data_IF_156346523002
#
_entry.id   IF_156346523002
#
_cell.length_a   1.000
_cell.length_b   1.000
_cell.length_c   1.000
_cell.angle_alpha   90.00
_cell.angle_beta   90.00
_cell.angle_gamma   90.00
#
_symmetry.space_group_name_H-M   'P 1'
#
loop_
_entity.id
_entity.type
_entity.pdbx_description
1 polymer ?
#
# COMPACT_ATOMS: atom_id res chain seq x y z
N UNK A 1 11.38 -30.65 -24.92
CA UNK A 1 11.66 -29.61 -25.09
C UNK A 1 10.98 -28.34 -24.51
N UNK A 2 11.27 -27.86 -23.41
CA UNK A 2 10.18 -26.36 -22.52
C UNK A 2 10.27 -25.54 -23.75
N UNK A 3 8.79 -25.26 -24.21
CA UNK A 3 8.57 -23.71 -25.19
C UNK A 3 9.71 -22.84 -24.50
N UNK A 4 10.23 -21.74 -24.87
CA UNK A 4 11.03 -20.94 -25.08
C UNK A 4 9.88 -19.78 -24.56
N UNK A 5 9.59 -19.03 -23.56
CA UNK A 5 8.62 -18.30 -23.06
C UNK A 5 8.92 -17.28 -23.28
N UNK A 6 7.45 -16.36 -24.14
CA UNK A 6 7.37 -15.61 -25.04
C UNK A 6 8.00 -14.46 -24.59
N UNK A 7 8.44 -13.59 -25.42
CA UNK A 7 9.25 -12.17 -25.18
C UNK A 7 8.96 -11.38 -26.09
N UNK A 8 7.96 -10.44 -25.38
CA UNK A 8 7.45 -9.13 -26.04
C UNK A 8 8.35 -7.99 -25.83
N UNK A 9 8.09 -6.78 -27.04
CA UNK A 9 9.13 -5.86 -26.95
C UNK A 9 7.87 -4.54 -26.68
N UNK A 10 8.21 -3.00 -26.59
CA UNK A 10 6.90 -2.09 -26.94
C UNK A 10 6.77 -1.87 -28.10
N UNK A 11 7.94 -2.47 -29.24
CA UNK A 11 7.35 -2.71 -30.74
C UNK A 11 6.06 -3.43 -30.94
N UNK A 12 6.27 -4.48 -30.36
CA UNK A 12 5.15 -5.50 -30.47
C UNK A 12 3.64 -5.00 -29.87
N UNK A 13 3.80 -4.25 -28.20
CA UNK A 13 2.38 -3.74 -27.86
C UNK A 13 2.23 -2.63 -28.69
N UNK A 14 2.80 -1.44 -29.44
CA UNK A 14 2.66 -0.29 -30.08
C UNK A 14 1.77 -1.15 -31.17
N UNK A 15 1.85 -2.21 -31.87
CA UNK A 15 0.94 -2.95 -32.69
C UNK A 15 0.08 -3.25 -32.37
N UNK A 16 -0.43 -3.79 -31.23
CA UNK A 16 -1.59 -4.17 -30.39
C UNK A 16 -2.46 -2.90 -30.11
N UNK A 17 -1.98 -1.84 -29.91
CA UNK A 17 -2.20 -0.38 -29.94
C UNK A 17 -3.00 0.30 -31.02
N UNK A 18 -2.59 -0.77 -32.26
CA UNK A 18 -3.15 -0.50 -33.91
C UNK A 18 -2.90 0.27 -34.30
N UNK A 19 -1.12 0.53 -34.24
CA UNK A 19 -0.17 1.67 -34.82
C UNK A 19 -0.01 0.68 -36.23
N UNK A 20 0.42 1.19 -37.42
CA UNK A 20 0.73 0.55 -38.32
C UNK A 20 1.93 -0.15 -38.52
N UNK A 21 2.59 -0.96 -38.68
CA UNK A 21 3.30 -1.94 -38.87
C UNK A 21 3.62 -2.45 -40.01
N UNK A 22 3.41 -1.93 -40.92
CA UNK A 22 3.37 -1.86 -42.58
C UNK A 22 4.27 -0.85 -43.26
N UNK A 23 3.77 -0.37 -43.21
CA UNK A 23 4.33 1.42 -44.11
C UNK A 23 5.41 1.27 -43.60
N UNK A 24 6.67 1.70 -44.29
CA UNK A 24 8.21 1.91 -44.09
C UNK A 24 8.18 3.31 -44.46
N UNK A 25 8.97 4.32 -43.27
CA UNK A 25 9.65 5.40 -43.55
C UNK A 25 10.97 5.34 -43.16
N UNK A 26 12.34 5.32 -43.88
CA UNK A 26 13.39 5.44 -43.84
C UNK A 26 13.85 3.90 -43.30
N UNK A 27 12.80 3.05 -43.64
CA UNK A 27 13.16 1.46 -43.38
C UNK A 27 12.93 1.17 -42.08
N UNK A 28 12.17 1.98 -41.50
CA UNK A 28 11.24 1.90 -40.25
C UNK A 28 9.71 1.80 -40.17
N UNK A 29 8.72 1.09 -39.65
CA UNK A 29 7.44 1.01 -39.55
C UNK A 29 7.03 2.29 -38.60
N UNK A 30 6.01 2.97 -38.71
CA UNK A 30 5.35 3.26 -37.88
C UNK A 30 5.19 3.05 -36.24
N UNK A 31 5.34 1.73 -35.84
CA UNK A 31 4.83 1.04 -34.42
C UNK A 31 6.53 0.82 -34.00
N UNK A 32 7.51 0.82 -34.72
CA UNK A 32 8.69 0.62 -34.24
C UNK A 32 9.22 2.25 -34.33
N UNK A 33 9.11 3.14 -34.81
CA UNK A 33 8.98 4.53 -35.18
C UNK A 33 8.86 5.04 -33.38
N UNK A 34 7.52 5.14 -33.01
CA UNK A 34 6.86 5.31 -31.75
C UNK A 34 7.54 4.64 -30.52
N UNK A 35 7.93 3.30 -30.75
CA UNK A 35 8.36 2.18 -29.34
C UNK A 35 9.84 2.52 -29.54
N UNK A 36 10.89 3.27 -30.61
CA UNK A 36 12.16 4.04 -30.25
C UNK A 36 12.43 5.09 -29.76
N UNK A 37 11.12 6.03 -30.65
CA UNK A 37 11.09 7.14 -30.79
C UNK A 37 10.72 7.95 -29.58
N UNK A 38 9.93 7.82 -28.94
CA UNK A 38 9.16 7.83 -27.54
C UNK A 38 9.60 7.08 -26.06
N UNK A 39 9.24 5.71 -26.46
CA UNK A 39 9.72 5.06 -25.10
C UNK A 39 11.45 4.17 -24.96
N UNK A 40 12.19 4.34 -26.63
CA UNK A 40 13.54 4.24 -26.09
C UNK A 40 13.39 2.67 -26.37
N UNK A 41 12.28 2.07 -26.64
CA UNK A 41 11.97 0.65 -27.04
C UNK A 41 12.46 -0.07 -25.51
N UNK A 42 11.79 0.80 -24.60
CA UNK A 42 11.85 0.41 -22.72
C UNK A 42 11.10 0.29 -22.23
N UNK A 43 10.11 -0.36 -21.72
CA UNK A 43 9.00 -0.44 -21.10
C UNK A 43 9.04 0.53 -19.41
N UNK A 44 10.56 0.17 -18.69
CA UNK A 44 10.98 1.37 -18.14
C UNK A 44 10.79 2.68 -17.93
N UNK A 45 10.69 3.16 -19.74
CA UNK A 45 10.49 4.45 -19.94
C UNK A 45 8.93 4.84 -19.63
N UNK A 46 8.06 4.33 -19.44
CA UNK A 46 6.91 4.43 -19.21
C UNK A 46 6.20 5.17 -17.79
N UNK A 47 7.57 4.81 -16.91
CA UNK A 47 7.45 5.30 -15.55
C UNK A 47 7.21 6.78 -15.96
N UNK A 48 8.27 7.37 -16.10
CA UNK A 48 8.49 8.54 -15.85
C UNK A 48 7.40 9.50 -17.05
N UNK A 49 6.82 9.22 -18.03
CA UNK A 49 6.49 9.68 -19.50
C UNK A 49 4.95 10.03 -18.39
N UNK A 50 4.75 11.31 -18.82
CA UNK A 50 3.69 12.22 -18.35
C UNK A 50 2.95 12.23 -19.37
N UNK A 51 1.44 12.45 -19.28
CA UNK A 51 0.53 12.12 -19.88
C UNK A 51 0.49 13.50 -21.13
N UNK A 52 0.81 14.66 -20.65
CA UNK A 52 1.46 15.91 -20.95
C UNK A 52 2.49 16.04 -22.22
N UNK A 53 3.78 15.42 -21.27
CA UNK A 53 5.00 15.29 -22.24
C UNK A 53 4.52 13.65 -23.41
N UNK A 54 3.73 12.81 -23.50
CA UNK A 54 3.26 12.34 -24.11
C UNK A 54 2.54 12.81 -25.39
N UNK A 55 1.64 14.00 -25.16
CA UNK A 55 1.02 14.71 -25.74
C UNK A 55 1.15 15.23 -26.36
N UNK A 56 2.47 15.93 -25.99
CA UNK A 56 3.69 17.27 -26.95
C UNK A 56 4.49 16.27 -27.86
N UNK A 57 4.69 14.98 -27.71
CA UNK A 57 5.70 14.40 -28.56
C UNK A 57 4.63 13.99 -29.70
N UNK A 58 3.28 13.35 -29.42
CA UNK A 58 2.20 13.00 -30.49
C UNK A 58 2.43 14.25 -31.15
N UNK A 59 2.28 15.71 -31.09
CA UNK A 59 1.85 17.05 -31.61
C UNK A 59 2.97 17.18 -32.66
N UNK A 60 4.22 16.98 -31.82
CA UNK A 60 5.48 17.03 -32.89
C UNK A 60 5.53 16.12 -33.68
N UNK A 61 5.20 14.86 -33.78
CA UNK A 61 5.66 13.57 -34.94
C UNK A 61 4.21 14.33 -35.36
N UNK A 62 2.96 14.58 -34.95
CA UNK A 62 2.11 15.48 -36.22
C UNK A 62 2.27 16.16 -36.76
N UNK A 63 3.09 17.28 -36.21
CA UNK A 63 3.64 18.83 -37.02
C UNK A 63 4.45 18.57 -38.23
N UNK A 64 5.27 17.46 -37.96
CA UNK A 64 6.15 17.04 -39.14
C UNK A 64 5.80 17.12 -40.62
N UNK A 65 6.56 17.13 -41.45
CA UNK A 65 6.00 17.02 -43.03
C UNK A 65 6.02 15.88 -43.17
N UNK A 66 5.13 15.19 -44.45
CA UNK A 66 5.07 14.31 -45.34
C UNK A 66 6.68 13.34 -45.43
N UNK A 67 7.24 14.86 -46.08
CA UNK A 67 8.92 13.62 -45.86
C UNK A 67 9.84 14.03 -44.76
N UNK A 68 9.70 14.52 -43.78
CA UNK A 68 9.97 14.23 -42.42
C UNK A 68 9.32 13.19 -41.61
N UNK A 69 8.87 12.46 -42.37
CA UNK A 69 7.88 11.38 -41.87
C UNK A 69 6.96 11.43 -40.60
N UNK A 70 5.71 12.56 -40.89
CA UNK A 70 4.37 12.75 -40.14
C UNK A 70 4.05 11.43 -40.04
N UNK A 71 3.61 11.50 -38.54
CA UNK A 71 3.11 10.29 -37.69
C UNK A 71 1.60 11.18 -37.58
N UNK A 72 0.17 10.90 -37.77
CA UNK A 72 -0.98 11.10 -37.10
C UNK A 72 -1.14 10.09 -36.65
N UNK A 73 -1.86 10.19 -35.22
CA UNK A 73 -2.83 9.10 -34.57
C UNK A 73 -3.62 9.24 -34.14
N UNK A 74 -4.62 8.42 -34.73
CA UNK A 74 -6.10 8.74 -34.16
C UNK A 74 -6.15 8.79 -33.37
N UNK A 75 -7.45 9.34 -32.16
CA UNK A 75 -7.89 9.27 -30.86
C UNK A 75 -8.11 8.35 -30.25
N UNK A 76 -8.55 6.67 -30.76
CA UNK A 76 -8.63 5.10 -30.28
C UNK A 76 -7.37 4.78 -30.03
N UNK A 77 -6.19 4.66 -31.21
CA UNK A 77 -4.99 4.57 -30.72
C UNK A 77 -4.06 5.32 -29.53
N UNK A 78 -4.45 6.70 -29.92
CA UNK A 78 -3.82 7.72 -28.43
C UNK A 78 -4.22 6.99 -27.05
N UNK A 79 -5.95 6.57 -27.10
CA UNK A 79 -6.33 6.03 -25.85
C UNK A 79 -5.45 4.63 -25.38
N UNK A 80 -5.32 3.82 -26.35
CA UNK A 80 -4.66 2.12 -26.11
C UNK A 80 -3.08 2.78 -25.98
N UNK A 81 -2.44 3.76 -26.20
CA UNK A 81 -0.94 4.12 -26.08
C UNK A 81 -1.12 4.13 -24.20
N UNK A 82 -1.93 5.14 -23.86
CA UNK A 82 -1.92 5.88 -22.74
C UNK A 82 -2.34 4.24 -21.35
N UNK A 83 -3.28 3.63 -21.97
CA UNK A 83 -3.93 2.23 -21.34
C UNK A 83 -2.31 1.51 -21.61
N UNK A 84 -1.95 1.34 -22.77
CA UNK A 84 -0.58 1.22 -22.48
C UNK A 84 0.49 1.14 -21.45
N UNK A 85 0.55 2.21 -20.96
CA UNK A 85 1.78 3.17 -20.39
C UNK A 85 0.92 2.76 -18.73
N UNK A 86 -0.16 2.51 -18.43
CA UNK A 86 -0.87 2.27 -17.03
C UNK A 86 -0.69 0.89 -16.81
N UNK A 87 -0.76 -0.19 -17.96
CA UNK A 87 -0.57 -1.46 -17.64
C UNK A 87 1.15 -1.56 -17.51
N UNK A 88 2.09 -0.92 -18.07
CA UNK A 88 3.52 -1.40 -18.13
C UNK A 88 3.71 -0.52 -16.53
N UNK A 89 3.52 0.28 -15.59
CA UNK A 89 3.35 0.95 -14.66
C UNK A 89 2.71 0.09 -13.49
N UNK A 90 1.79 -0.27 -13.78
CA UNK A 90 1.00 -1.96 -13.01
C UNK A 90 1.97 -2.73 -12.99
N UNK A 91 2.51 -3.08 -13.85
CA UNK A 91 3.81 -4.74 -14.07
C UNK A 91 5.04 -4.06 -13.37
N UNK A 92 5.42 -2.99 -13.43
CA UNK A 92 6.13 -2.54 -12.84
C UNK A 92 6.55 -1.70 -11.06
N UNK A 93 5.25 -1.32 -10.62
CA UNK A 93 4.83 -1.42 -9.39
C UNK A 93 4.79 -2.88 -8.74
N UNK A 94 4.29 -3.39 -9.37
CA UNK A 94 4.11 -4.97 -8.90
C UNK A 94 5.79 -6.09 -8.87
N UNK A 95 6.64 -5.34 -9.10
CA UNK A 95 7.59 -6.23 -9.70
C UNK A 95 7.67 -7.12 -10.89
N UNK A 96 6.82 -6.90 -11.74
CA UNK A 96 6.67 -7.70 -12.79
C UNK A 96 7.07 -7.14 -13.78
N UNK A 97 7.93 -8.17 -14.69
CA UNK A 97 8.56 -8.17 -16.01
C UNK A 97 7.68 -7.70 -17.33
N UNK A 98 7.42 -6.37 -17.35
CA UNK A 98 6.67 -6.38 -19.04
C UNK A 98 6.65 -7.03 -20.05
N UNK A 99 8.11 -7.67 -19.96
CA UNK A 99 8.75 -8.04 -21.02
C UNK A 99 7.79 -9.98 -21.28
N UNK A 100 7.52 -10.60 -20.26
CA UNK A 100 6.88 -11.49 -19.79
C UNK A 100 5.48 -11.72 -20.28
N UNK A 101 4.66 -10.64 -20.44
CA UNK A 101 3.01 -10.88 -20.48
C UNK A 101 2.62 -9.75 -21.50
N UNK A 102 1.79 -10.13 -22.10
CA UNK A 102 1.62 -9.31 -23.44
C UNK A 102 0.63 -8.19 -23.08
N UNK A 103 0.25 -7.22 -23.53
CA UNK A 103 -0.27 -5.74 -23.07
C UNK A 103 -2.07 -6.27 -23.13
N UNK A 104 -2.86 -6.56 -22.10
CA UNK A 104 -4.28 -6.79 -22.26
C UNK A 104 -4.77 -5.51 -23.44
N UNK A 105 -4.52 -4.74 -24.51
CA UNK A 105 -5.98 -3.85 -25.22
C UNK A 105 -7.13 -4.13 -24.75
N UNK A 106 -7.60 -4.69 -24.69
CA UNK A 106 -8.82 -5.61 -23.96
C UNK A 106 -9.26 -4.76 -23.24
N UNK A 107 -8.66 -4.60 -22.13
CA UNK A 107 -8.70 -3.89 -20.75
C UNK A 107 -8.89 -2.47 -20.71
N UNK A 108 -8.44 -1.91 -21.95
CA UNK A 108 -7.65 -0.64 -22.19
C UNK A 108 -8.67 0.67 -21.15
N UNK A 109 -10.39 0.88 -21.22
CA UNK A 109 -10.98 1.40 -20.40
C UNK A 109 -11.02 1.09 -18.68
N UNK A 110 -10.84 0.04 -18.13
CA UNK A 110 -10.59 -0.55 -16.89
C UNK A 110 -8.84 0.30 -16.72
N UNK A 111 -7.76 0.17 -17.55
CA UNK A 111 -6.74 0.72 -17.28
C UNK A 111 -7.12 2.61 -17.35
N UNK A 112 -7.81 2.92 -18.39
CA UNK A 112 -7.61 4.57 -18.18
C UNK A 112 -8.54 4.75 -16.91
N UNK A 113 -9.39 4.05 -16.20
CA UNK A 113 -10.06 4.13 -15.82
C UNK A 113 -8.87 4.57 -14.04
N UNK A 114 -8.00 3.18 -13.83
CA UNK A 114 -6.97 3.19 -12.88
C UNK A 114 -6.39 3.96 -12.99
N UNK A 115 -5.69 4.92 -13.77
CA UNK A 115 -5.14 5.73 -14.11
C UNK A 115 -5.58 6.97 -13.69
N UNK A 116 -6.98 7.16 -13.76
CA UNK A 116 -7.26 8.59 -13.48
C UNK A 116 -7.23 8.54 -11.49
N UNK A 117 -7.56 7.61 -11.03
CA UNK A 117 -7.82 7.26 -9.81
C UNK A 117 -6.47 7.25 -9.31
N UNK A 118 -5.43 6.82 -9.55
CA UNK A 118 -4.06 6.74 -9.15
C UNK A 118 -3.16 8.27 -9.61
N UNK A 119 -4.00 8.83 -10.32
CA UNK A 119 -3.37 10.59 -10.47
C UNK A 119 -4.12 11.04 -9.58
N UNK A 120 -5.75 10.51 -9.01
CA UNK A 120 -6.62 11.90 -7.73
C UNK A 120 -5.48 11.22 -6.66
N UNK A 121 -5.10 10.04 -6.44
CA UNK A 121 -4.19 9.77 -5.15
C UNK A 121 -3.14 10.76 -5.26
N UNK A 122 -2.15 10.55 -6.47
CA UNK A 122 -1.03 11.70 -6.28
C UNK A 122 -1.21 12.90 -5.89
N UNK A 123 -1.87 13.54 -7.20
CA UNK A 123 -2.92 14.97 -6.33
C UNK A 123 -2.98 15.30 -5.20
N UNK A 124 -3.72 14.28 -4.51
CA UNK A 124 -4.73 14.28 -2.90
C UNK A 124 -3.73 13.75 -2.18
N UNK A 125 -2.23 13.60 -2.48
CA UNK A 125 -1.52 13.40 -1.41
C UNK A 125 -1.09 13.74 -0.25
N UNK A 126 -0.71 15.27 -0.80
CA UNK A 126 -0.77 16.23 0.48
C UNK A 126 -1.28 16.66 0.93
N UNK A 127 -2.39 17.10 0.96
CA UNK A 127 -3.96 17.34 1.70
C UNK A 127 -4.10 15.62 2.72
N UNK A 128 -4.07 14.61 2.21
CA UNK A 128 -4.44 13.53 2.79
C UNK A 128 -3.47 13.36 4.20
N UNK A 129 -2.23 13.17 3.20
CA UNK A 129 -1.15 12.99 4.66
C UNK A 129 -1.03 14.38 5.64
N UNK A 130 -1.50 15.74 4.85
CA UNK A 130 -1.97 16.51 6.22
C UNK A 130 -2.64 16.03 7.31
N UNK A 131 -3.87 15.55 6.83
CA UNK A 131 -5.17 15.26 7.59
C UNK A 131 -4.74 13.51 8.38
N UNK A 132 -3.83 12.82 7.66
CA UNK A 132 -3.72 11.45 8.43
C UNK A 132 -2.32 11.78 9.57
N UNK A 133 -1.82 12.86 9.81
CA UNK A 133 -0.46 13.13 10.31
C UNK A 133 -0.54 12.31 11.86
N UNK A 134 -0.14 11.52 12.33
CA UNK A 134 0.37 10.72 13.47
C UNK A 134 0.50 11.77 14.54
N UNK A 135 0.18 11.56 15.65
CA UNK A 135 0.98 12.38 17.13
C UNK A 135 2.33 11.60 17.06
N UNK A 136 3.46 12.53 17.72
CA UNK A 136 4.53 12.27 17.93
C UNK A 136 4.66 10.91 18.85
N UNK A 137 5.16 10.19 18.77
CA UNK A 137 5.64 8.79 19.49
C UNK A 137 6.35 9.01 20.56
N UNK A 138 5.71 9.56 21.68
CA UNK A 138 6.64 9.77 23.09
C UNK A 138 6.46 8.81 24.15
N UNK A 139 7.03 8.54 24.86
CA UNK A 139 7.02 7.90 26.02
C UNK A 139 5.68 7.41 26.41
N UNK A 140 4.41 8.66 26.50
CA UNK A 140 2.98 8.19 26.81
C UNK A 140 2.27 7.70 26.01
N UNK A 141 2.83 7.52 24.95
CA UNK A 141 2.01 6.89 23.63
C UNK A 141 1.83 5.21 23.50
N UNK A 142 1.10 4.90 23.57
CA UNK A 142 1.42 3.01 23.50
C UNK A 142 1.54 2.72 22.04
N UNK A 143 2.31 2.08 21.71
CA UNK A 143 2.57 1.23 20.57
C UNK A 143 1.67 0.80 19.64
N UNK A 144 0.50 0.33 20.62
CA UNK A 144 -1.04 -0.30 19.78
C UNK A 144 -1.59 0.53 19.03
N UNK A 145 -1.62 2.13 19.68
CA UNK A 145 -2.19 2.91 19.21
C UNK A 145 -2.21 3.42 18.32
N UNK A 146 -0.06 4.09 18.28
CA UNK A 146 0.84 4.98 17.58
C UNK A 146 0.74 4.63 16.46
N UNK A 147 0.72 2.77 16.00
CA UNK A 147 1.75 2.67 15.02
C UNK A 147 0.40 1.87 13.56
N UNK A 148 -0.68 1.94 14.18
CA UNK A 148 -1.52 1.79 13.14
C UNK A 148 -2.01 3.50 12.69
N UNK A 149 -2.06 4.26 13.27
CA UNK A 149 -1.81 5.99 12.92
C UNK A 149 -0.68 6.00 11.99
N UNK A 150 0.59 5.64 12.37
CA UNK A 150 1.91 5.79 11.49
C UNK A 150 1.90 4.58 10.10
N UNK A 151 1.04 3.50 9.85
CA UNK A 151 1.02 3.05 8.47
C UNK A 151 -0.01 3.49 7.70
N UNK A 152 -0.72 3.96 8.44
CA UNK A 152 -2.53 4.98 7.59
C UNK A 152 -1.35 6.60 6.40
N UNK A 153 -0.91 6.79 7.48
CA UNK A 153 0.05 8.05 7.26
C UNK A 153 0.71 7.76 5.90
N UNK A 154 1.84 6.87 6.54
CA UNK A 154 2.88 5.94 4.79
C UNK A 154 1.53 6.22 4.01
N UNK A 155 0.61 5.28 3.74
CA UNK A 155 -0.43 4.79 3.07
C UNK A 155 -0.55 5.75 1.99
N UNK A 156 -1.02 7.21 2.91
CA UNK A 156 -1.27 8.48 1.91
C UNK A 156 -0.32 8.89 1.13
N UNK A 157 1.04 8.55 1.34
CA UNK A 157 1.89 9.21 0.65
C UNK A 157 2.62 8.30 -0.25
N UNK A 158 2.60 8.90 -1.54
CA UNK A 158 2.62 8.28 -2.75
C UNK A 158 4.64 8.27 -2.71
N UNK A 159 5.09 6.81 -3.11
CA UNK A 159 6.69 6.48 -3.43
C UNK A 159 7.19 6.89 -4.22
N UNK A 160 8.58 6.88 -5.02
CA UNK A 160 9.01 7.35 -6.32
C UNK A 160 7.85 7.01 -6.88
N UNK A 161 7.43 5.41 -7.25
CA UNK A 161 6.93 5.25 -8.48
C UNK A 161 5.22 5.26 -8.34
N UNK A 162 4.89 5.47 -6.91
CA UNK A 162 3.36 6.08 -6.61
C UNK A 162 2.64 4.77 -5.85
N UNK A 163 3.59 3.94 -5.83
CA UNK A 163 3.34 2.84 -4.34
C UNK A 163 3.21 3.76 -3.24
N UNK A 164 2.64 3.41 -2.59
CA UNK A 164 2.06 4.01 -0.69
C UNK A 164 3.53 3.62 0.05
N UNK A 165 4.08 4.55 0.74
CA UNK A 165 5.09 4.25 1.45
C UNK A 165 4.74 3.14 2.34
N UNK A 166 3.62 2.68 2.41
CA UNK A 166 3.02 1.73 3.80
C UNK A 166 3.97 0.19 3.44
N UNK A 167 4.36 0.31 1.94
CA UNK A 167 4.61 -1.09 1.33
C UNK A 167 6.40 -1.01 2.26
N UNK A 168 6.85 -0.06 2.05
CA UNK A 168 8.20 -0.52 3.28
C UNK A 168 8.03 -0.96 4.32
N UNK A 169 6.89 -0.86 5.32
CA UNK A 169 6.38 -1.51 6.57
C UNK A 169 5.65 -2.46 6.54
N UNK A 170 5.27 -3.11 5.49
CA UNK A 170 4.30 -4.39 5.41
C UNK A 170 5.07 -5.28 6.67
N UNK A 171 3.99 -6.17 6.80
CA UNK A 171 4.99 -7.21 7.34
C UNK A 171 5.40 -8.62 6.70
N UNK A 172 5.12 -8.95 5.30
CA UNK A 172 5.67 -9.49 4.41
C UNK A 172 6.46 -9.44 3.93
N UNK A 173 7.89 -10.06 3.69
CA UNK A 173 9.27 -9.05 2.87
C UNK A 173 9.01 -10.05 1.22
N UNK A 174 8.08 -11.09 1.36
CA UNK A 174 7.46 -11.83 -0.31
C UNK A 174 6.15 -10.97 -0.85
N UNK A 175 6.40 -10.30 -2.21
CA UNK A 175 4.84 -10.11 -2.22
C UNK A 175 4.09 -11.11 -2.74
N UNK A 176 2.70 -10.74 -2.18
CA UNK A 176 1.34 -12.05 -1.85
C UNK A 176 0.26 -11.02 -2.97
N UNK A 177 -0.10 -11.78 -4.30
CA UNK A 177 -1.04 -11.54 -4.72
C UNK A 177 -2.08 -11.97 -4.33
N UNK A 178 -2.84 -11.03 -3.56
CA UNK A 178 -4.12 -10.71 -3.24
C UNK A 178 -4.84 -9.64 -3.97
N UNK A 179 -5.76 -9.69 -4.29
CA UNK A 179 -6.82 -9.00 -5.15
C UNK A 179 -7.48 -8.19 -4.80
N UNK A 180 -7.24 -7.24 -4.06
CA UNK A 180 -8.29 -6.25 -3.50
C UNK A 180 -9.13 -5.10 -4.43
N UNK A 181 -9.84 -4.64 -4.12
CA UNK A 181 -11.03 -3.78 -4.91
C UNK A 181 -10.24 -2.15 -4.52
N UNK A 182 -9.64 -2.09 -4.10
CA UNK A 182 -8.79 -0.93 -3.71
C UNK A 182 -7.18 -1.82 -4.42
N UNK A 183 -7.32 -0.63 -5.58
CA UNK A 183 -5.91 -1.64 -6.46
C UNK A 183 -4.36 -1.05 -5.90
N UNK A 184 -4.81 -0.28 -4.72
CA UNK A 184 -3.60 0.31 -3.77
C UNK A 184 -2.78 -0.53 -3.17
N UNK A 185 -3.98 -1.74 -2.52
CA UNK A 185 -3.37 -2.74 -1.74
C UNK A 185 -2.66 -3.90 -2.24
N UNK A 186 -3.49 -3.58 -3.86
CA UNK A 186 -2.49 -4.58 -4.33
C UNK A 186 -1.04 -4.14 -5.02
N UNK A 187 -1.08 -3.03 -5.10
CA UNK A 187 0.67 -2.54 -5.14
C UNK A 187 0.94 -2.78 -3.63
N UNK A 188 0.46 -1.80 -2.77
CA UNK A 188 1.49 -2.45 -1.14
C UNK A 188 1.90 -4.06 -1.12
N UNK A 189 1.24 -4.73 -1.17
CA UNK A 189 1.23 -5.90 -1.51
C UNK A 189 2.18 -6.83 -1.83
N UNK A 190 2.57 -6.74 -3.16
CA UNK A 190 2.98 -7.03 -4.41
C UNK A 190 4.53 -5.61 -4.81
N UNK A 191 4.64 -4.73 -4.47
CA UNK A 191 5.80 -4.20 -4.61
C UNK A 191 6.80 -4.67 -4.36
N UNK A 192 8.00 -4.67 -5.04
CA UNK A 192 9.48 -4.83 -4.74
C UNK A 192 10.50 -4.27 -3.46
N UNK A 193 10.94 -5.20 -2.48
CA UNK A 193 11.67 -4.65 -1.81
C UNK A 193 13.18 -4.81 -2.09
N UNK A 194 13.34 -4.30 -3.25
CA UNK A 194 14.58 -3.92 -3.91
C UNK A 194 14.60 -3.19 -5.06
N UNK A 195 15.60 -2.84 -5.89
CA UNK A 195 15.55 -1.62 -6.71
C UNK A 195 15.53 0.13 -6.22
N UNK A 196 15.68 0.81 -7.04
CA UNK A 196 15.97 2.08 -7.02
C UNK A 196 14.70 2.60 -5.90
N UNK A 197 13.61 2.54 -6.93
CA UNK A 197 12.47 2.87 -5.92
C UNK A 197 12.04 2.88 -4.61
N UNK A 198 12.62 0.90 -4.18
CA UNK A 198 12.74 1.03 -2.64
C UNK A 198 13.69 1.51 -2.03
N UNK A 199 15.12 2.00 -2.59
CA UNK A 199 16.52 2.58 -1.81
C UNK A 199 15.56 3.97 -1.44
N UNK A 200 15.17 4.88 -2.47
CA UNK A 200 14.30 5.90 -2.43
C UNK A 200 13.58 6.22 -1.12
N UNK A 201 12.39 5.30 -0.97
CA UNK A 201 11.49 4.88 -0.57
C UNK A 201 11.68 4.82 0.76
N UNK A 202 12.42 3.67 1.06
CA UNK A 202 12.73 3.21 2.35
C UNK A 202 13.66 4.31 3.16
N UNK A 203 14.43 5.02 2.31
CA UNK A 203 15.42 5.94 3.18
C UNK A 203 14.38 7.44 3.62
N UNK A 204 13.25 7.63 2.97
CA UNK A 204 12.43 8.44 2.93
C UNK A 204 11.62 8.14 4.11
N UNK A 205 11.07 6.79 4.26
CA UNK A 205 10.66 6.17 5.82
C UNK A 205 11.31 5.89 6.91
N UNK A 206 12.61 5.95 6.75
CA UNK A 206 13.54 6.19 7.82
C UNK A 206 13.05 7.49 8.50
N UNK A 207 13.03 8.28 7.03
CA UNK A 207 13.72 10.20 7.99
C UNK A 207 12.06 10.43 8.50
N UNK A 208 11.25 9.97 7.76
CA UNK A 208 9.64 9.97 8.58
C UNK A 208 9.55 9.21 10.12
N UNK A 209 9.82 8.47 10.28
CA UNK A 209 10.25 7.62 11.31
C UNK A 209 10.73 8.82 12.13
N UNK A 210 12.13 8.58 11.87
CA UNK A 210 12.78 9.60 12.64
C UNK A 210 12.74 10.76 13.44
N UNK A 211 11.72 11.54 12.92
CA UNK A 211 10.90 12.53 13.38
C UNK A 211 10.00 12.47 14.33
N UNK A 212 9.39 11.10 13.79
CA UNK A 212 7.95 11.08 14.60
C UNK A 212 8.22 10.58 16.18
N UNK A 213 9.35 9.88 16.32
CA UNK A 213 9.64 9.15 17.51
C UNK A 213 10.57 9.84 18.51
N UNK A 214 10.64 11.07 18.05
CA UNK A 214 11.59 12.29 19.04
C UNK A 214 10.91 12.32 20.67
N UNK A 215 11.95 11.69 21.24
CA UNK A 215 11.35 12.13 22.87
C UNK A 215 10.55 10.73 23.34
N UNK A 216 10.90 9.82 22.69
CA UNK A 216 10.11 8.49 23.18
C UNK A 216 11.90 7.60 23.48
N UNK A 217 12.52 7.60 24.76
CA UNK A 217 13.60 7.44 25.00
C UNK A 217 14.20 5.70 24.69
N UNK A 218 13.17 5.10 24.58
CA UNK A 218 13.36 3.44 24.24
C UNK A 218 13.32 3.37 22.84
N UNK A 219 12.70 3.97 22.06
CA UNK A 219 12.22 4.07 20.09
C UNK A 219 13.48 4.69 20.08
N UNK A 220 13.92 5.84 20.37
CA UNK A 220 15.44 6.43 20.29
C UNK A 220 16.46 5.51 20.15
N UNK A 221 16.92 4.82 21.46
CA UNK A 221 17.82 4.03 21.33
C UNK A 221 17.79 2.47 20.90
N UNK A 222 16.34 2.18 20.86
CA UNK A 222 16.26 0.99 19.80
C UNK A 222 17.13 1.22 18.66
N UNK A 223 16.50 2.51 17.69
CA UNK A 223 17.80 2.51 16.80
C UNK A 223 18.86 3.11 16.65
N UNK A 224 19.01 3.68 17.92
CA UNK A 224 20.36 3.88 18.18
C UNK A 224 21.55 2.35 18.11
N UNK A 225 20.51 1.57 18.18
CA UNK A 225 21.89 0.05 18.62
C UNK A 225 22.24 -0.96 17.57
N UNK A 226 21.24 -0.30 16.13
CA UNK A 226 21.18 -1.10 15.03
C UNK A 226 21.82 0.15 14.03
N UNK A 227 22.25 -0.63 12.99
CA UNK A 227 22.96 0.39 11.68
C UNK A 227 21.84 0.83 10.69
N UNK A 228 21.16 1.63 11.04
CA UNK A 228 19.98 1.85 10.03
C UNK A 228 20.18 2.63 8.84
N UNK A 229 21.69 2.86 8.27
CA UNK A 229 22.08 3.50 6.99
C UNK A 229 20.88 3.64 5.67
N UNK A 230 20.09 4.88 5.79
CA UNK A 230 19.13 4.54 5.12
C UNK A 230 17.98 3.71 5.23
N UNK A 231 18.18 2.41 5.89
CA UNK A 231 16.62 1.84 6.01
C UNK A 231 15.89 1.51 7.19
N UNK A 232 14.70 2.72 6.19
CA UNK A 232 13.37 2.43 7.11
C UNK A 232 12.76 1.32 7.56
N UNK A 233 12.97 0.35 6.78
CA UNK A 233 11.84 -1.32 6.97
C UNK A 233 12.70 -1.94 7.98
N UNK A 234 14.32 -1.89 7.99
CA UNK A 234 14.68 -2.06 8.91
C UNK A 234 14.58 -1.77 10.59
N UNK A 235 14.92 0.00 10.03
CA UNK A 235 14.43 0.46 11.83
C UNK A 235 12.95 0.71 12.01
N UNK A 236 11.87 0.35 11.17
CA UNK A 236 10.06 -0.11 11.69
C UNK A 236 10.23 -1.50 12.15
N UNK A 237 10.92 -2.60 12.21
CA UNK A 237 10.93 -3.72 12.19
C UNK A 237 11.65 -3.60 13.52
N UNK A 238 12.80 -3.46 14.07
CA UNK A 238 13.26 -3.12 14.78
C UNK A 238 12.38 -2.87 16.38
N UNK A 239 11.77 -1.68 16.08
CA UNK A 239 10.58 -0.97 16.89
C UNK A 239 9.63 -2.07 17.32
N UNK A 240 9.01 -2.60 15.97
CA UNK A 240 7.98 -3.59 15.98
C UNK A 240 8.53 -4.98 17.17
N UNK A 241 9.51 -4.93 16.61
CA UNK A 241 10.14 -6.07 17.54
C UNK A 241 10.32 -6.02 19.14
N UNK A 242 10.53 -4.64 19.46
CA UNK A 242 10.95 -4.11 20.30
C UNK A 242 9.80 -4.32 21.50
N UNK A 243 8.54 -3.78 20.59
CA UNK A 243 6.59 -3.46 21.21
C UNK A 243 6.37 -3.81 21.22
N UNK A 244 6.33 -5.48 19.86
CA UNK A 244 5.64 -6.72 19.64
C UNK A 244 5.99 -7.76 19.95
N UNK A 245 7.26 -7.29 20.40
CA UNK A 245 8.53 -8.85 20.57
C UNK A 245 7.40 -10.16 21.26
N UNK A 246 7.77 -11.52 21.06
CA UNK A 246 7.04 -12.56 21.81
C UNK A 246 6.75 -12.54 22.95
N UNK A 247 7.77 -11.86 23.90
CA UNK A 247 7.82 -11.86 25.05
C UNK A 247 6.98 -10.92 25.15
N UNK A 248 6.09 -9.67 24.85
CA UNK A 248 4.89 -8.84 25.08
C UNK A 248 4.09 -9.32 25.13
N UNK A 249 4.27 -9.74 23.89
CA UNK A 249 2.47 -10.43 22.96
C UNK A 249 2.07 -11.50 24.47
N UNK A 250 3.03 -12.02 24.96
CA UNK A 250 2.44 -13.03 26.04
C UNK A 250 2.37 -12.42 27.10
N UNK A 251 2.89 -11.50 27.44
CA UNK A 251 2.48 -10.60 28.57
C UNK A 251 0.87 -10.32 28.59
N UNK A 252 0.83 -9.72 27.21
CA UNK A 252 -0.63 -8.79 27.14
C UNK A 252 -2.04 -9.80 27.04
N UNK A 253 -1.40 -10.95 26.27
CA UNK A 253 -2.15 -12.25 26.41
C UNK A 253 -2.32 -12.58 27.92
N UNK A 254 -2.10 -12.95 28.51
CA UNK A 254 -2.10 -12.92 30.09
C UNK A 254 -2.68 -12.32 30.84
N UNK A 255 -2.67 -10.62 30.61
CA UNK A 255 -3.16 -9.62 31.00
C UNK A 255 -4.43 -9.11 30.56
N UNK A 256 -4.79 -9.73 29.24
CA UNK A 256 -6.13 -9.94 28.29
C UNK A 256 -6.77 -10.68 28.83
N UNK A 257 -6.77 -12.15 29.03
CA UNK A 257 -7.32 -13.14 30.39
C UNK A 257 -7.60 -13.30 31.78
N UNK A 258 -6.74 -11.99 31.83
CA UNK A 258 -6.56 -12.15 34.08
C UNK A 258 -8.03 -10.40 33.29
N UNK A 259 -8.25 -9.81 32.56
CA UNK A 259 -9.21 -9.02 32.57
C UNK A 259 -9.96 -9.52 31.95
N UNK A 260 -10.40 -10.61 31.00
CA UNK A 260 -11.01 -10.72 30.87
C UNK A 260 -11.88 -12.18 32.00
N UNK A 261 -11.39 -12.22 33.06
CA UNK A 261 -11.65 -13.32 33.87
C UNK A 261 -11.90 -12.26 35.15
N UNK A 262 -11.52 -11.56 35.37
CA UNK A 262 -11.75 -10.86 36.67
C UNK A 262 -12.50 -9.39 37.25
N UNK A 263 -12.48 -8.79 35.84
CA UNK A 263 -13.34 -7.53 35.44
C UNK A 263 -14.72 -7.82 35.42
N UNK A 264 -15.51 -7.03 36.65
CA UNK A 264 -16.15 -6.66 36.92
C UNK A 264 -17.18 -5.72 37.08
N UNK A 265 -18.47 -5.14 36.85
CA UNK A 265 -18.62 -4.32 36.86
C UNK A 265 -20.15 -4.20 37.65
N UNK A 266 -19.98 -3.89 39.31
CA UNK A 266 -19.92 -3.21 40.26
C UNK A 266 -21.34 -2.66 40.45
N UNK A 267 -20.95 -1.50 40.22
CA UNK A 267 -21.99 -0.06 40.04
C UNK A 267 -21.49 0.98 39.09
N UNK A 268 -21.77 2.69 38.76
CA UNK A 268 -21.55 3.38 38.69
C UNK A 268 -20.50 4.02 39.25
N UNK A 269 -19.24 3.56 39.49
CA UNK A 269 -18.13 4.23 39.94
C UNK A 269 -16.80 5.34 39.36
N UNK A 270 -16.52 6.30 39.73
CA UNK A 270 -15.50 7.34 38.93
C UNK A 270 -14.64 6.41 38.29
N UNK A 271 -13.79 5.10 38.57
CA UNK A 271 -12.81 4.33 38.74
C UNK A 271 -12.93 3.74 37.48
N UNK A 272 -14.23 3.13 37.42
CA UNK A 272 -14.92 1.70 36.76
C UNK A 272 -16.53 1.76 36.61
N UNK A 273 -16.65 2.72 35.62
CA UNK A 273 -18.41 3.01 35.23
C UNK A 273 -18.40 1.81 33.67
N UNK A 274 -19.70 1.91 33.62
CA UNK A 274 -20.38 1.07 32.69
C UNK A 274 -19.39 1.31 31.18
N UNK A 275 -19.29 2.44 31.07
CA UNK A 275 -18.31 2.71 29.45
C UNK A 275 -16.95 1.82 29.82
N UNK A 276 -16.33 2.53 30.65
CA UNK A 276 -14.98 2.08 30.71
C UNK A 276 -14.56 0.52 31.20
N UNK A 277 -15.85 -0.46 31.59
CA UNK A 277 -15.69 -1.38 31.52
C UNK A 277 -15.93 -2.27 30.24
N UNK A 278 -16.87 -1.80 29.55
CA UNK A 278 -17.20 -2.36 28.13
C UNK A 278 -15.89 -2.03 27.43
N UNK A 279 -15.64 -0.70 27.78
CA UNK A 279 -14.16 -0.66 26.56
C UNK A 279 -12.93 -1.66 26.80
N UNK A 280 -12.91 -1.52 28.31
CA UNK A 280 -11.65 -2.87 28.84
C UNK A 280 -12.12 -3.44 28.25
N UNK A 281 -13.31 -4.20 28.33
CA UNK A 281 -13.53 -5.83 27.84
C UNK A 281 -13.10 -5.81 26.42
N UNK A 282 -13.62 -4.91 25.92
CA UNK A 282 -13.60 -4.98 24.31
C UNK A 282 -12.19 -5.24 23.48
N UNK A 283 -11.53 -4.00 24.33
CA UNK A 283 -9.95 -4.20 23.99
C UNK A 283 -9.27 -5.68 24.84
N UNK A 284 -9.79 -6.60 25.44
CA UNK A 284 -8.81 -7.35 25.89
C UNK A 284 -9.54 -8.96 25.08
N UNK A 285 -10.59 -9.09 24.49
CA UNK A 285 -11.12 -9.91 23.41
C UNK A 285 -10.13 -9.62 22.29
N UNK A 286 -10.13 -8.00 21.98
CA UNK A 286 -9.75 -7.92 20.68
C UNK A 286 -7.98 -8.03 20.53
N UNK A 287 -7.13 -8.13 21.47
CA UNK A 287 -6.13 -9.07 22.30
C UNK A 287 -5.77 -10.07 21.89
N UNK A 288 -6.67 -11.02 22.48
CA UNK A 288 -6.92 -12.14 21.86
C UNK A 288 -7.10 -12.99 20.66
N UNK A 289 -7.98 -12.32 20.01
CA UNK A 289 -8.40 -12.27 18.70
C UNK A 289 -7.16 -11.80 17.55
N UNK A 290 -6.25 -10.91 18.13
CA UNK A 290 -5.06 -10.57 17.19
C UNK A 290 -4.31 -11.52 17.07
N UNK A 291 -3.83 -11.94 18.89
CA UNK A 291 -2.58 -12.66 18.64
C UNK A 291 -3.29 -14.49 18.25
N UNK A 292 -4.11 -14.94 18.36
CA UNK A 292 -4.73 -15.92 17.75
C UNK A 292 -4.54 -16.00 16.38
N UNK A 293 -4.93 -14.73 15.69
CA UNK A 293 -4.99 -14.16 14.32
C UNK A 293 -6.53 -14.82 13.94
N UNK A 294 -7.32 -15.14 14.77
CA UNK A 294 -9.18 -15.90 14.86
C UNK A 294 -9.71 -15.29 15.47
N UNK A 295 -11.45 -15.49 15.54
CA UNK A 295 -11.70 -14.88 16.58
C UNK A 295 -11.82 -16.50 17.68
N UNK A 296 -11.63 -15.93 18.91
CA UNK A 296 -11.43 -16.65 20.07
C UNK A 296 -12.59 -16.90 20.91
N UNK A 297 -13.34 -15.83 21.01
CA UNK A 297 -14.38 -15.91 21.90
C UNK A 297 -15.71 -15.15 20.47
N UNK A 298 -16.51 -16.45 20.18
CA UNK A 298 -17.92 -15.85 19.63
C UNK A 298 -18.98 -14.53 20.64
N UNK A 299 -19.54 -13.91 19.56
CA UNK A 299 -20.77 -13.20 20.72
C UNK A 299 -21.36 -13.60 21.59
N UNK A 300 -22.12 -14.72 21.55
CA UNK A 300 -22.42 -15.43 22.37
C UNK A 300 -21.80 -15.88 23.96
N UNK A 301 -20.91 -16.48 23.70
CA UNK A 301 -19.98 -16.83 24.65
C UNK A 301 -19.13 -15.55 25.33
N UNK A 302 -19.09 -13.81 24.53
CA UNK A 302 -18.65 -12.74 24.84
C UNK A 302 -19.96 -12.25 25.56
N UNK A 303 -21.27 -12.21 25.53
CA UNK A 303 -22.17 -12.03 26.11
C UNK A 303 -22.48 -12.86 27.66
N UNK A 304 -22.71 -14.32 27.14
CA UNK A 304 -22.52 -15.16 28.15
C UNK A 304 -21.39 -14.32 29.27
N UNK A 305 -20.64 -14.14 29.56
CA UNK A 305 -19.77 -13.85 30.35
C UNK A 305 -19.95 -12.36 30.60
N UNK A 306 -20.24 -11.70 29.89
CA UNK A 306 -20.86 -10.35 29.94
C UNK A 306 -21.87 -9.90 31.23
N UNK A 307 -22.86 -10.91 31.03
CA UNK A 307 -23.99 -11.47 31.86
C UNK A 307 -23.55 -11.96 33.58
N UNK A 308 -22.28 -12.77 33.48
CA UNK A 308 -22.08 -12.96 34.63
C UNK A 308 -21.68 -11.98 35.33
N UNK A 309 -20.44 -10.85 34.39
CA UNK A 309 -19.76 -10.38 35.30
C UNK A 309 -20.83 -8.65 35.83
N UNK A 310 -21.34 -8.79 35.22
CA UNK A 310 -22.79 -7.67 35.64
C UNK A 310 -23.18 -8.03 37.01
N UNK A 311 -22.71 -7.30 37.85
CA UNK A 311 -23.39 -7.51 39.86
C UNK A 311 -24.07 -6.23 39.83
N UNK A 312 -23.92 -5.67 39.36
CA UNK A 312 -24.97 -4.09 39.53
C UNK A 312 -26.19 -4.35 39.86
N UNK A 313 -26.78 -4.68 41.45
CA UNK A 313 -28.32 -4.40 41.32
C UNK A 313 -29.48 -4.28 41.13
N UNK A 314 -28.99 -3.19 40.10
CA UNK A 314 -29.91 -2.64 39.44
C UNK A 314 -29.96 -3.04 38.33
N UNK A 315 -28.98 -3.64 37.58
CA UNK A 315 -28.97 -3.94 36.28
C UNK A 315 -28.93 -5.63 36.19
N UNK A 316 -29.27 -6.49 37.89
CA UNK A 316 -29.96 -7.75 38.23
C UNK A 316 -31.30 -8.53 37.40
N UNK A 317 -31.92 -7.16 37.72
CA UNK A 317 -33.39 -7.34 37.55
C UNK A 317 -33.45 -7.60 35.96
N UNK A 318 -32.54 -7.06 35.08
CA UNK A 318 -32.75 -7.22 34.15
C UNK A 318 -31.76 -8.85 33.64
N UNK A 319 -31.30 -9.96 34.40
CA UNK A 319 -31.03 -11.32 34.38
C UNK A 319 -32.13 -12.32 34.11
N UNK A 320 -33.23 -11.73 34.63
CA UNK A 320 -34.45 -12.62 34.27
C UNK A 320 -35.43 -12.69 33.12
N UNK A 321 -34.84 -11.74 32.36
CA UNK A 321 -36.00 -11.38 31.69
C UNK A 321 -35.90 -12.03 29.91
N UNK A 322 -34.39 -12.54 29.81
CA UNK A 322 -34.19 -13.28 28.61
C UNK A 322 -34.17 -14.66 28.77
#
# INVERSE_FOLDING_TARGET
MAAVPPFFTVHDDMVICGIDNVTLFQGRTVAERIAYEIFSDDFTTTMDSTIDELSEEFKTLAGLTIAQGQIRLMPAIKKNIRAFIQWCRDEIRMGRDPTTTPFPVVDAAKLLRRMKTHEQYVYGSKLMSQQALPQDFTNDVQWEDWCPTFENYLRTIPGRDGVPLSYIVRMNDAGMLTLHEDFLETYINMAPHVGEAYVMDNAKVLVLLSKFIVGNTEAEATLQAINIAGNGREAFNALRTHYEGEGILASDIVEAEHTIKELCCVGEKPKMNGSMFERMLKKAYATCDKHEGREVHSDAMKLRSLQNKVTAPFLQLNKTAI
#
